data_IF_229544762998
#
_entry.id   IF_229544762998
#
_cell.length_a   1.000
_cell.length_b   1.000
_cell.length_c   1.000
_cell.angle_alpha   90.00
_cell.angle_beta   90.00
_cell.angle_gamma   90.00
#
_symmetry.space_group_name_H-M   'P 1'
#
loop_
_entity.id
_entity.type
_entity.pdbx_description
1 polymer ?
#
# COMPACT_ATOMS: atom_id res chain seq x y z
N UNK A 1 16.86 36.13 -72.18
CA UNK A 1 17.79 36.93 -71.97
C UNK A 1 18.43 36.51 -70.29
N UNK A 2 19.88 36.41 -70.32
CA UNK A 2 20.64 36.21 -69.14
C UNK A 2 20.68 34.81 -68.41
N UNK A 3 21.83 34.86 -67.94
CA UNK A 3 23.01 33.65 -67.26
C UNK A 3 22.90 34.06 -66.16
N UNK A 4 23.32 32.52 -65.84
CA UNK A 4 23.98 32.03 -64.34
C UNK A 4 24.18 33.04 -63.15
N UNK A 5 24.55 32.62 -62.20
CA UNK A 5 25.66 31.87 -61.24
C UNK A 5 25.36 31.66 -59.85
N UNK A 6 26.58 30.56 -59.31
CA UNK A 6 26.96 30.47 -57.90
C UNK A 6 26.04 29.93 -56.86
N UNK A 7 26.02 29.37 -56.02
CA UNK A 7 27.33 28.97 -55.60
C UNK A 7 27.43 27.33 -54.79
N UNK A 8 28.32 27.09 -54.91
CA UNK A 8 28.69 25.38 -54.10
C UNK A 8 28.56 25.92 -52.42
N UNK A 9 27.91 25.04 -51.36
CA UNK A 9 28.26 24.92 -50.12
C UNK A 9 28.57 23.54 -50.18
N UNK A 10 29.61 23.53 -49.84
CA UNK A 10 30.09 22.04 -48.75
C UNK A 10 29.52 22.10 -47.40
N UNK A 11 29.01 21.09 -46.66
CA UNK A 11 28.97 21.30 -45.57
C UNK A 11 29.10 19.94 -45.17
N UNK A 12 30.11 19.79 -44.53
CA UNK A 12 30.84 19.27 -43.33
C UNK A 12 29.94 17.65 -42.70
N UNK A 13 30.26 16.87 -43.08
CA UNK A 13 30.38 15.38 -42.34
C UNK A 13 29.97 15.79 -40.74
N UNK A 14 28.73 14.84 -40.33
CA UNK A 14 28.70 14.61 -38.86
C UNK A 14 29.09 13.43 -38.26
N UNK A 15 29.96 14.07 -37.15
CA UNK A 15 30.35 13.66 -36.38
C UNK A 15 30.08 12.05 -35.80
N UNK A 16 30.75 10.73 -35.56
CA UNK A 16 30.44 9.88 -34.93
C UNK A 16 29.54 9.51 -34.18
N UNK A 17 29.09 8.14 -34.32
CA UNK A 17 28.53 7.17 -33.72
C UNK A 17 28.99 6.86 -32.37
N UNK A 18 28.54 7.11 -31.11
CA UNK A 18 28.95 6.78 -29.85
C UNK A 18 28.96 5.56 -29.76
N UNK A 19 30.33 4.92 -29.64
CA UNK A 19 31.11 4.07 -29.18
C UNK A 19 30.15 3.66 -27.68
N UNK A 20 29.57 2.36 -28.44
CA UNK A 20 28.83 1.84 -27.44
C UNK A 20 30.19 0.90 -26.30
N UNK A 21 30.11 1.53 -25.41
CA UNK A 21 31.49 1.08 -24.45
C UNK A 21 31.30 -0.54 -24.13
N UNK A 22 32.13 -0.94 -24.04
CA UNK A 22 31.84 -2.67 -23.74
C UNK A 22 32.23 -2.63 -22.16
N UNK A 23 30.93 -2.44 -21.62
CA UNK A 23 31.42 -2.83 -20.38
C UNK A 23 31.60 -4.62 -20.37
N UNK A 24 32.79 -4.55 -19.18
CA UNK A 24 33.17 -6.18 -19.48
C UNK A 24 32.25 -6.67 -18.50
N UNK A 25 31.96 -8.05 -18.40
CA UNK A 25 30.94 -8.40 -17.42
C UNK A 25 31.57 -9.24 -16.59
N UNK A 26 31.84 -8.20 -15.85
CA UNK A 26 32.33 -8.63 -13.60
C UNK A 26 31.21 -9.99 -13.47
N UNK A 27 32.19 -11.24 -13.65
CA UNK A 27 31.77 -12.13 -13.45
C UNK A 27 31.22 -12.30 -12.07
N UNK A 28 30.01 -12.18 -11.20
CA UNK A 28 29.35 -12.64 -10.37
C UNK A 28 29.46 -13.52 -9.88
N UNK A 29 30.15 -14.29 -8.64
CA UNK A 29 30.38 -15.21 -8.60
C UNK A 29 29.25 -15.92 -8.00
N UNK A 30 28.76 -16.50 -8.69
CA UNK A 30 27.30 -17.68 -8.05
C UNK A 30 27.59 -17.79 -6.67
N UNK A 31 26.74 -17.24 -5.99
CA UNK A 31 27.32 -17.92 -4.18
C UNK A 31 26.14 -19.35 -4.17
N UNK A 32 26.25 -20.16 -4.29
CA UNK A 32 25.37 -21.36 -3.38
C UNK A 32 24.64 -20.95 -2.65
N UNK A 33 22.92 -20.73 -2.78
CA UNK A 33 22.00 -20.97 -1.27
C UNK A 33 22.58 -22.12 -0.50
N UNK A 34 23.27 -21.80 0.89
CA UNK A 34 23.41 -22.43 1.73
C UNK A 34 22.17 -23.12 2.45
N UNK A 35 21.96 -24.37 2.15
CA UNK A 35 20.61 -24.76 2.60
C UNK A 35 20.55 -24.40 3.77
N UNK A 36 19.84 -22.99 4.54
CA UNK A 36 19.40 -22.68 5.64
C UNK A 36 18.16 -23.35 6.12
N UNK A 37 18.41 -24.60 7.15
CA UNK A 37 17.74 -25.68 7.50
C UNK A 37 15.76 -24.79 7.81
N UNK A 38 15.06 -24.78 7.31
CA UNK A 38 13.69 -24.30 7.75
C UNK A 38 13.68 -24.62 9.37
N UNK A 39 13.82 -23.73 9.75
CA UNK A 39 13.19 -23.60 11.81
C UNK A 39 11.74 -23.66 11.11
N UNK A 40 11.30 -24.66 11.87
CA UNK A 40 9.66 -24.18 11.86
C UNK A 40 9.46 -22.91 12.24
N UNK A 41 7.91 -22.77 12.02
CA UNK A 41 7.68 -20.81 12.77
C UNK A 41 7.65 -21.69 13.96
N UNK A 42 7.94 -21.95 15.00
CA UNK A 42 8.28 -21.21 16.35
C UNK A 42 6.67 -20.55 16.57
N UNK A 43 5.83 -20.62 16.50
CA UNK A 43 4.28 -19.79 16.86
C UNK A 43 4.58 -20.07 17.89
N UNK A 44 5.29 -18.52 18.34
CA UNK A 44 4.83 -17.71 19.59
C UNK A 44 3.48 -18.15 19.65
N UNK A 45 2.99 -18.55 20.63
CA UNK A 45 1.67 -18.39 21.52
C UNK A 45 1.52 -16.94 22.31
N UNK A 46 1.67 -15.84 21.20
CA UNK A 46 1.49 -14.47 21.95
C UNK A 46 -0.02 -14.69 23.37
N UNK A 47 0.22 -14.05 24.18
CA UNK A 47 -0.48 -14.01 25.45
C UNK A 47 -1.78 -13.56 24.76
N UNK A 48 -3.07 -14.10 24.99
CA UNK A 48 -4.21 -13.77 24.70
C UNK A 48 -4.79 -12.31 24.73
N UNK A 49 -4.31 -11.15 23.88
CA UNK A 49 -4.83 -10.22 23.47
C UNK A 49 -6.28 -9.67 23.80
N UNK A 50 -5.89 -9.22 25.30
CA UNK A 50 -6.84 -8.66 25.88
C UNK A 50 -7.16 -7.16 25.74
N UNK A 51 -7.74 -6.41 25.16
CA UNK A 51 -7.97 -4.91 24.95
C UNK A 51 -8.10 -4.46 25.46
N UNK A 52 -7.52 -3.31 26.51
CA UNK A 52 -7.96 -2.24 27.25
C UNK A 52 -9.64 -1.64 27.00
N UNK A 53 -10.54 -1.79 27.54
CA UNK A 53 -11.55 -1.52 27.16
C UNK A 53 -12.32 0.19 26.81
N UNK A 54 -11.48 0.94 27.27
CA UNK A 54 -11.25 2.33 26.54
C UNK A 54 -10.51 2.92 25.55
N UNK A 55 -9.36 2.09 25.13
CA UNK A 55 -8.21 2.17 23.67
C UNK A 55 -9.48 1.53 22.87
N UNK A 56 -10.07 0.43 23.39
CA UNK A 56 -11.28 -0.31 22.85
C UNK A 56 -12.50 0.34 22.02
N UNK A 57 -12.69 1.17 22.86
CA UNK A 57 -14.19 1.78 23.30
C UNK A 57 -13.61 3.21 21.54
N UNK A 58 -12.55 3.91 21.94
CA UNK A 58 -11.79 5.06 21.40
C UNK A 58 -11.61 4.67 19.97
N UNK A 59 -10.59 3.44 19.45
CA UNK A 59 -10.77 2.74 18.13
C UNK A 59 -12.08 2.14 17.71
N UNK A 60 -13.00 2.17 18.48
CA UNK A 60 -14.15 1.46 17.67
C UNK A 60 -14.95 2.78 16.93
N UNK A 61 -15.06 3.77 18.56
CA UNK A 61 -15.36 5.00 17.51
C UNK A 61 -14.87 5.86 16.46
N UNK A 62 -13.37 6.23 16.19
CA UNK A 62 -12.91 6.28 14.97
C UNK A 62 -13.16 5.84 13.99
N UNK A 63 -13.44 4.21 14.07
CA UNK A 63 -13.72 3.78 12.82
C UNK A 63 -15.07 3.52 12.51
N UNK A 64 -16.07 3.63 13.16
CA UNK A 64 -17.24 4.23 12.82
C UNK A 64 -17.11 5.30 12.41
N UNK A 65 -17.01 6.20 12.92
CA UNK A 65 -17.13 7.75 12.53
C UNK A 65 -16.93 7.54 11.27
N UNK A 66 -15.23 7.34 10.70
CA UNK A 66 -14.34 7.59 9.77
C UNK A 66 -15.44 6.86 8.55
N UNK A 67 -16.08 5.75 8.89
CA UNK A 67 -16.91 4.44 8.10
C UNK A 67 -18.04 5.84 7.99
N UNK A 68 -18.72 6.43 8.77
CA UNK A 68 -20.08 7.10 8.53
C UNK A 68 -20.00 8.42 7.88
N UNK A 69 -18.78 9.33 8.21
CA UNK A 69 -18.54 10.12 7.37
C UNK A 69 -17.99 10.29 5.86
N UNK A 70 -17.35 9.21 5.23
CA UNK A 70 -17.16 8.63 4.34
C UNK A 70 -18.07 7.58 3.25
N UNK A 71 -18.49 7.12 4.08
CA UNK A 71 -19.66 6.24 3.11
C UNK A 71 -19.48 5.30 2.72
N UNK A 72 -18.07 4.89 1.93
CA UNK A 72 -17.66 3.80 0.71
C UNK A 72 -16.29 4.31 1.13
N UNK A 73 -15.37 3.34 1.68
CA UNK A 73 -14.17 3.69 1.52
C UNK A 73 -13.07 2.87 1.27
N UNK A 74 -11.94 2.16 0.31
CA UNK A 74 -11.39 1.42 0.63
C UNK A 74 -10.56 1.05 2.04
N UNK A 75 -10.37 -0.56 2.08
CA UNK A 75 -9.70 -0.14 2.89
C UNK A 75 -8.71 0.27 3.60
N UNK A 76 -7.36 0.34 3.16
CA UNK A 76 -6.23 0.55 3.25
C UNK A 76 -6.42 2.33 3.59
N UNK A 77 -7.44 2.91 2.90
CA UNK A 77 -7.98 4.52 3.29
C UNK A 77 -8.32 4.82 4.55
N UNK A 78 -9.58 3.59 4.94
CA UNK A 78 -10.07 3.27 6.20
C UNK A 78 -8.70 3.52 7.31
N UNK A 79 -8.28 2.30 7.49
CA UNK A 79 -6.90 2.69 8.02
C UNK A 79 -6.00 3.43 7.98
N UNK A 80 -5.56 3.89 7.02
CA UNK A 80 -4.52 5.60 6.76
C UNK A 80 -5.39 6.79 8.01
N UNK A 81 -6.76 6.90 7.18
CA UNK A 81 -7.87 7.75 7.90
C UNK A 81 -8.23 7.66 9.31
N UNK A 82 -8.02 6.72 9.93
CA UNK A 82 -8.15 5.77 11.31
C UNK A 82 -6.85 5.79 11.99
N UNK A 83 -5.60 6.29 11.28
CA UNK A 83 -4.54 5.76 12.08
C UNK A 83 -4.38 7.38 12.01
N UNK A 84 -4.61 8.76 11.57
CA UNK A 84 -4.53 9.74 11.66
C UNK A 84 -5.45 10.29 12.67
N UNK A 85 -6.78 10.16 13.16
CA UNK A 85 -7.37 10.36 13.80
C UNK A 85 -7.28 10.14 15.30
N UNK A 86 -6.92 8.39 15.57
CA UNK A 86 -6.51 8.02 17.32
C UNK A 86 -5.57 8.90 17.67
N UNK A 87 -5.63 9.13 19.07
CA UNK A 87 -4.66 9.71 19.70
C UNK A 87 -3.07 8.62 20.04
N UNK A 88 -2.31 9.66 19.90
CA UNK A 88 -0.70 9.17 20.39
C UNK A 88 -0.35 8.35 20.54
N UNK A 89 -1.05 8.09 21.95
CA UNK A 89 -1.48 6.80 23.08
C UNK A 89 -1.48 5.46 22.42
N UNK A 90 -2.29 5.69 21.59
CA UNK A 90 -2.39 4.54 20.69
C UNK A 90 -1.94 4.04 19.88
N UNK A 91 -1.36 4.69 19.08
CA UNK A 91 -0.44 4.41 17.77
C UNK A 91 0.59 3.82 17.85
N UNK A 92 1.32 3.12 18.77
CA UNK A 92 1.77 1.78 18.44
C UNK A 92 1.19 0.86 18.48
N UNK A 93 -0.28 1.05 19.65
CA UNK A 93 -0.83 -0.69 19.12
C UNK A 93 -2.02 -0.47 17.88
N UNK A 94 -2.19 0.64 17.30
CA UNK A 94 -3.13 1.01 16.39
C UNK A 94 -3.60 -0.55 15.96
N UNK A 95 -2.61 -1.07 15.16
CA UNK A 95 -2.74 -2.19 14.14
C UNK A 95 -3.72 -3.49 14.68
N UNK A 96 -2.99 -3.46 15.91
CA UNK A 96 -3.84 -4.82 17.24
C UNK A 96 -5.23 -4.53 16.93
N UNK A 97 -5.32 -3.11 17.53
CA UNK A 97 -6.49 -2.64 18.00
C UNK A 97 -7.42 -2.29 16.90
N UNK A 98 -7.09 -1.90 16.05
CA UNK A 98 -7.80 -1.81 14.43
C UNK A 98 -8.27 -3.08 14.26
N UNK A 99 -7.43 -4.00 13.85
CA UNK A 99 -7.48 -5.33 13.55
C UNK A 99 -8.68 -6.09 14.25
N UNK A 100 -8.23 -5.62 15.70
CA UNK A 100 -9.39 -6.16 16.48
C UNK A 100 -11.03 -6.06 16.10
N UNK A 101 -11.07 -4.40 16.21
CA UNK A 101 -12.58 -3.61 16.01
C UNK A 101 -12.42 -4.26 14.84
N UNK A 102 -11.99 -4.07 13.67
CA UNK A 102 -12.36 -4.27 12.19
C UNK A 102 -12.92 -5.83 12.14
N UNK A 103 -12.07 -6.86 12.63
CA UNK A 103 -12.52 -8.18 13.05
C UNK A 103 -14.38 -8.12 13.84
N UNK A 104 -14.10 -7.51 14.69
CA UNK A 104 -15.21 -7.39 15.80
C UNK A 104 -16.41 -7.28 14.98
N UNK A 105 -16.38 -6.04 14.09
CA UNK A 105 -17.56 -5.40 13.36
C UNK A 105 -17.99 -5.99 11.82
N UNK A 106 -17.23 -6.59 11.59
CA UNK A 106 -16.88 -7.71 10.53
C UNK A 106 -18.13 -9.18 10.76
N UNK A 107 -17.57 -9.40 11.83
CA UNK A 107 -18.08 -10.98 12.75
C UNK A 107 -19.56 -10.25 12.82
N UNK A 108 -19.96 -9.46 13.62
CA UNK A 108 -21.13 -8.81 13.82
C UNK A 108 -22.19 -8.57 12.77
N UNK A 109 -21.36 -8.86 11.14
CA UNK A 109 -21.96 -7.96 9.71
C UNK A 109 -21.84 -6.50 10.13
N UNK A 110 -21.51 -5.36 10.91
CA UNK A 110 -21.30 -4.10 10.64
C UNK A 110 -21.20 -3.52 9.70
N UNK A 111 -20.32 -4.42 8.67
CA UNK A 111 -18.94 -3.80 7.52
C UNK A 111 -20.08 -4.60 6.48
N UNK A 112 -19.89 -3.78 5.28
CA UNK A 112 -20.37 -4.22 4.43
C UNK A 112 -19.12 -4.03 3.38
N UNK A 113 -18.67 -4.99 2.43
CA UNK A 113 -17.65 -4.81 1.32
C UNK A 113 -19.09 -4.87 -0.08
N UNK A 114 -19.08 -3.78 -1.00
CA UNK A 114 -19.28 -2.90 -1.69
C UNK A 114 -18.06 -3.06 -2.54
N UNK A 115 -18.88 -4.18 -3.74
CA UNK A 115 -17.99 -4.20 -5.01
C UNK A 115 -17.96 -3.38 -6.34
N UNK A 116 -18.35 -2.22 -5.87
CA UNK A 116 -18.83 -1.31 -6.68
C UNK A 116 -17.79 -0.89 -7.99
N UNK A 117 -16.52 -0.66 -7.50
CA UNK A 117 -15.55 -0.51 -7.86
C UNK A 117 -14.26 -1.09 -7.60
N UNK A 118 -13.33 -1.43 -8.33
CA UNK A 118 -11.85 -2.43 -8.19
C UNK A 118 -11.02 -0.99 -7.57
N UNK A 119 -10.61 -0.82 -6.64
CA UNK A 119 -10.73 -1.60 -5.00
C UNK A 119 -11.72 -2.02 -4.87
N UNK A 120 -12.48 -2.83 -3.75
CA UNK A 120 -12.94 -3.62 -3.22
C UNK A 120 -13.46 -2.03 -2.03
N UNK A 121 -14.92 -1.65 -1.65
CA UNK A 121 -14.76 -0.18 -0.25
C UNK A 121 -15.42 -0.96 0.39
N UNK A 122 -15.49 -0.68 1.59
CA UNK A 122 -15.76 -1.25 3.07
C UNK A 122 -17.06 0.26 3.17
N UNK A 123 -18.20 -0.22 3.89
CA UNK A 123 -19.42 0.87 4.61
C UNK A 123 -19.06 0.21 5.85
N UNK A 124 -20.03 1.52 6.52
CA UNK A 124 -21.15 0.78 7.49
C UNK A 124 -22.13 0.04 6.73
N UNK A 125 -22.81 -1.17 7.54
CA UNK A 125 -23.92 -2.13 7.00
C UNK A 125 -25.19 -1.45 7.18
N UNK A 126 -25.84 -0.89 6.55
CA UNK A 126 -27.09 -0.15 7.01
C UNK A 126 -28.00 -0.96 7.31
N UNK A 127 -27.80 -2.15 7.78
CA UNK A 127 -28.93 -2.89 8.74
C UNK A 127 -28.92 -2.46 9.74
N UNK A 128 -30.31 -2.29 10.54
CA UNK A 128 -32.02 -2.44 9.69
C UNK A 128 -32.77 -2.23 10.78
N UNK A 129 -33.62 -1.43 10.53
CA UNK A 129 -35.18 -0.42 10.97
C UNK A 129 -36.17 -0.54 10.09
N UNK A 130 -36.05 -2.27 9.48
CA UNK A 130 -37.75 -2.65 8.94
C UNK A 130 -38.25 -3.79 9.84
#
# INVERSE_FOLDING_TARGET
MKKANHQKAKSKKPKAKPARKKVAAKKVKQVKPKATKAKEPVIEKKPPFKPDPDKLSVMRQTLVTTLWQFEALPPDQVREIVQQQIPVSLADEFAVYFDYVFRLLSRYRLLEEVPDRVPVHIRLAQRLDE
#
